data_IF_208503459622
#
_entry.id   IF_208503459622
#
_cell.length_a   1.000
_cell.length_b   1.000
_cell.length_c   1.000
_cell.angle_alpha   90.00
_cell.angle_beta   90.00
_cell.angle_gamma   90.00
#
_symmetry.space_group_name_H-M   'P 1'
#
loop_
_entity.id
_entity.type
_entity.pdbx_description
1 polymer ?
#
# COMPACT_ATOMS: atom_id res chain seq x y z
N UNK A 1 23.77 -9.22 16.42
CA UNK A 1 24.09 -9.08 15.10
C UNK A 1 22.89 -8.51 14.17
N UNK A 2 22.70 -7.07 13.70
CA UNK A 2 21.75 -6.42 12.99
C UNK A 2 21.50 -6.68 11.20
N UNK A 3 20.76 -6.07 11.05
CA UNK A 3 20.39 -6.62 9.37
C UNK A 3 21.48 -5.82 8.60
N UNK A 4 21.90 -5.98 8.00
CA UNK A 4 23.50 -5.58 7.16
C UNK A 4 22.47 -5.84 5.62
N UNK A 5 23.00 -4.83 4.59
CA UNK A 5 22.68 -4.85 3.43
C UNK A 5 23.57 -4.47 2.66
N UNK A 6 24.84 -4.94 1.44
CA UNK A 6 25.66 -5.19 0.49
C UNK A 6 24.94 -5.19 -0.95
N UNK A 7 24.71 -3.71 -1.29
CA UNK A 7 24.17 -3.25 -2.96
C UNK A 7 22.50 -4.58 -3.43
N UNK A 8 23.15 -6.31 -3.75
CA UNK A 8 22.16 -6.47 -4.02
C UNK A 8 21.34 -8.05 -2.58
N UNK A 9 22.11 -8.16 -2.18
CA UNK A 9 22.24 -9.26 -0.60
C UNK A 9 22.06 -8.35 0.99
N UNK A 10 21.27 -9.10 1.73
CA UNK A 10 20.45 -8.80 2.55
C UNK A 10 21.26 -10.12 3.47
N UNK A 11 21.74 -9.23 4.83
CA UNK A 11 21.62 -10.15 5.67
C UNK A 11 20.30 -9.95 6.66
N UNK A 12 20.23 -11.03 7.34
CA UNK A 12 18.78 -11.24 7.88
C UNK A 12 19.37 -12.46 9.04
N UNK A 13 19.60 -11.92 10.60
CA UNK A 13 19.73 -13.16 11.79
C UNK A 13 18.79 -14.05 11.31
N UNK A 14 19.59 -15.34 11.59
CA UNK A 14 19.32 -16.68 11.61
C UNK A 14 19.13 -17.37 10.29
N UNK A 15 19.00 -16.06 9.04
CA UNK A 15 18.89 -17.08 7.60
C UNK A 15 19.94 -16.52 7.10
N UNK A 16 20.86 -15.51 7.25
CA UNK A 16 22.49 -15.62 6.47
C UNK A 16 22.16 -14.39 5.45
N UNK A 17 23.10 -14.77 4.25
CA UNK A 17 23.26 -13.75 3.57
C UNK A 17 22.25 -13.94 2.00
N UNK A 18 21.39 -13.21 1.95
CA UNK A 18 20.25 -13.93 0.83
C UNK A 18 20.42 -12.58 -0.36
N UNK A 19 19.82 -13.14 -1.43
CA UNK A 19 19.80 -11.80 -2.64
C UNK A 19 18.30 -11.29 -2.33
N UNK A 20 18.43 -9.98 -2.88
CA UNK A 20 17.04 -9.21 -2.89
C UNK A 20 17.11 -8.33 -3.79
N UNK A 21 16.07 -7.86 -4.70
CA UNK A 21 15.94 -6.63 -5.65
C UNK A 21 15.82 -5.68 -4.88
N UNK A 22 16.98 -4.66 -5.04
CA UNK A 22 17.08 -3.55 -4.02
C UNK A 22 16.10 -2.21 -5.15
N UNK A 23 14.87 -2.43 -4.99
CA UNK A 23 14.20 -1.14 -5.78
C UNK A 23 14.74 0.03 -5.68
N UNK A 24 15.21 0.84 -4.04
CA UNK A 24 15.49 2.14 -3.56
C UNK A 24 17.28 1.48 -2.92
N UNK A 25 17.70 2.32 -3.28
CA UNK A 25 18.70 2.41 -2.49
C UNK A 25 18.23 3.35 -1.20
N UNK A 26 19.13 2.76 -0.03
CA UNK A 26 18.84 3.70 1.34
C UNK A 26 19.74 4.98 0.95
N UNK A 27 19.33 5.88 1.69
CA UNK A 27 19.88 6.95 0.96
C UNK A 27 21.57 7.27 2.30
N UNK A 28 22.53 7.97 2.19
CA UNK A 28 23.43 8.26 3.28
C UNK A 28 23.00 8.45 4.13
N UNK A 29 23.73 8.42 5.39
CA UNK A 29 22.94 9.05 6.86
C UNK A 29 22.09 7.87 7.60
N UNK A 30 21.11 7.15 6.76
CA UNK A 30 20.33 6.79 7.54
C UNK A 30 20.58 5.17 8.06
N UNK A 31 20.26 5.18 9.26
CA UNK A 31 20.28 3.64 9.78
C UNK A 31 18.97 2.40 9.57
N UNK A 32 19.66 1.15 9.55
CA UNK A 32 18.27 -0.09 9.71
C UNK A 32 18.09 -0.39 10.99
N UNK A 33 16.51 0.41 11.43
CA UNK A 33 16.34 -0.15 12.76
C UNK A 33 14.91 -1.47 12.84
N UNK A 34 14.95 -1.70 12.18
CA UNK A 34 13.82 -2.99 11.19
C UNK A 34 13.46 -3.40 9.93
N UNK A 35 13.41 -4.75 10.27
CA UNK A 35 13.01 -5.25 8.91
C UNK A 35 12.20 -6.32 8.84
N UNK A 36 10.96 -6.29 8.22
CA UNK A 36 9.55 -7.24 8.04
C UNK A 36 10.07 -7.74 6.70
N UNK A 37 9.93 -9.24 6.57
CA UNK A 37 9.81 -9.98 5.71
C UNK A 37 8.18 -10.22 5.33
N UNK A 38 8.00 -10.41 3.96
CA UNK A 38 6.31 -11.13 3.80
C UNK A 38 6.19 -11.61 2.94
N UNK A 39 5.28 -12.86 2.79
CA UNK A 39 5.15 -13.62 1.68
C UNK A 39 3.95 -12.86 0.82
N UNK A 40 4.00 -12.71 -0.13
CA UNK A 40 2.87 -12.24 -1.24
C UNK A 40 2.60 -13.42 -1.91
N UNK A 41 1.46 -12.99 -2.92
CA UNK A 41 1.54 -13.93 -4.18
C UNK A 41 1.87 -13.55 -5.25
N UNK A 42 3.04 -12.34 -5.47
CA UNK A 42 4.09 -12.26 -6.63
C UNK A 42 5.47 -12.79 -5.98
N UNK A 43 5.16 -12.82 -4.38
CA UNK A 43 7.13 -13.56 -4.56
C UNK A 43 7.38 -13.09 -2.72
N UNK A 44 8.29 -13.14 -2.09
CA UNK A 44 8.74 -12.54 -0.60
C UNK A 44 9.48 -10.75 -0.80
N UNK A 45 8.69 -10.35 0.03
CA UNK A 45 8.53 -8.68 0.01
C UNK A 45 9.59 -8.57 1.55
N UNK A 46 10.74 -7.17 1.26
CA UNK A 46 11.31 -6.75 2.15
C UNK A 46 10.48 -5.39 2.89
N UNK A 47 10.83 -5.17 3.93
CA UNK A 47 10.32 -4.02 4.05
C UNK A 47 11.42 -3.38 5.26
N UNK A 48 11.65 -2.25 4.52
CA UNK A 48 12.99 -2.03 5.94
C UNK A 48 12.64 -0.63 6.25
N UNK A 49 12.82 -0.49 7.95
CA UNK A 49 12.13 0.78 8.91
C UNK A 49 13.92 0.98 9.20
N UNK A 50 14.32 2.61 8.17
CA UNK A 50 15.25 3.35 8.72
C UNK A 50 14.67 4.99 9.18
N UNK A 51 16.37 5.04 9.97
CA UNK A 51 16.00 5.95 10.55
C UNK A 51 17.29 6.92 10.58
N UNK A 52 16.90 8.36 10.03
CA UNK A 52 18.27 9.50 10.33
C UNK A 52 17.56 10.34 11.19
N UNK A 53 18.60 10.73 12.39
CA UNK A 53 18.75 11.79 13.33
C UNK A 53 18.70 12.95 12.83
N UNK A 54 19.17 13.47 11.65
CA UNK A 54 19.33 14.37 11.08
C UNK A 54 17.86 15.37 10.62
N UNK A 55 16.89 14.44 10.36
CA UNK A 55 15.83 14.98 9.89
C UNK A 55 15.38 15.08 11.28
N UNK A 56 14.88 16.78 11.25
CA UNK A 56 14.07 17.50 12.34
C UNK A 56 12.84 16.24 12.40
N UNK A 57 12.36 16.57 13.29
CA UNK A 57 10.67 16.04 14.18
C UNK A 57 10.05 16.76 13.53
N UNK A 58 8.42 15.96 12.79
CA UNK A 58 7.68 17.03 12.49
C UNK A 58 6.98 17.57 13.65
N UNK A 59 6.67 18.76 13.40
CA UNK A 59 6.03 19.60 14.12
C UNK A 59 4.77 19.96 13.88
N UNK A 60 3.70 19.49 14.29
CA UNK A 60 2.14 20.01 13.57
C UNK A 60 2.48 21.84 13.65
N UNK A 61 2.03 22.53 12.84
CA UNK A 61 1.56 23.75 13.07
C UNK A 61 0.94 24.68 13.87
N UNK A 62 1.31 25.32 14.76
CA UNK A 62 -0.08 25.73 15.90
C UNK A 62 -1.19 26.51 14.88
N UNK A 63 -2.37 26.17 15.53
CA UNK A 63 -3.62 26.46 14.83
C UNK A 63 -3.38 27.84 14.58
N UNK A 64 -2.96 29.03 15.26
CA UNK A 64 -2.68 30.60 15.00
C UNK A 64 -2.07 30.40 13.82
N UNK A 65 -1.20 29.72 13.28
CA UNK A 65 -0.41 30.10 11.78
C UNK A 65 -1.28 29.02 11.14
N UNK A 66 -2.46 28.44 11.15
CA UNK A 66 -3.27 27.84 9.86
C UNK A 66 -4.46 28.85 9.88
N UNK A 67 -3.89 29.29 8.15
CA UNK A 67 -4.80 30.00 7.59
C UNK A 67 -5.74 29.62 6.32
N UNK A 68 -5.13 28.05 5.88
CA UNK A 68 -5.93 27.37 4.84
C UNK A 68 -6.67 26.49 5.26
N UNK A 69 -7.75 25.78 5.95
CA UNK A 69 -8.39 24.77 6.45
C UNK A 69 -9.57 24.35 5.15
N UNK A 70 -9.14 23.38 5.06
CA UNK A 70 -10.08 22.49 3.89
C UNK A 70 -11.07 21.18 4.81
N UNK A 71 -12.19 21.24 4.75
CA UNK A 71 -12.57 19.87 5.23
C UNK A 71 -13.07 18.87 4.06
N UNK A 72 -12.76 17.58 4.50
CA UNK A 72 -12.63 16.45 3.47
C UNK A 72 -14.11 15.48 3.85
N UNK A 73 -14.46 15.02 2.73
CA UNK A 73 -15.33 14.00 3.20
C UNK A 73 -14.74 12.50 1.95
N UNK A 74 -14.92 11.38 2.92
CA UNK A 74 -14.66 10.30 1.62
C UNK A 74 -15.83 9.48 1.31
N UNK A 75 -15.85 9.62 0.23
CA UNK A 75 -17.20 8.46 -0.54
C UNK A 75 -17.00 7.42 -1.32
N UNK A 76 -18.10 6.70 -1.51
CA UNK A 76 -17.93 5.44 -2.50
C UNK A 76 -18.05 6.08 -3.92
N UNK A 77 -19.04 6.69 -4.47
CA UNK A 77 -19.24 7.33 -5.49
C UNK A 77 -18.17 8.22 -5.87
N UNK A 78 -17.44 9.34 -5.52
CA UNK A 78 -16.65 10.11 -5.79
C UNK A 78 -15.95 9.52 -4.38
N UNK A 79 -14.68 9.54 -4.34
CA UNK A 79 -13.28 9.03 -3.83
C UNK A 79 -13.31 9.99 -2.74
N UNK A 80 -13.21 11.48 -2.92
CA UNK A 80 -13.04 12.49 -2.05
C UNK A 80 -13.80 13.74 -2.40
N UNK A 81 -14.34 14.51 -1.49
CA UNK A 81 -15.39 15.58 -1.68
C UNK A 81 -14.58 16.51 -0.53
N UNK A 82 -14.37 17.54 -1.27
CA UNK A 82 -13.51 18.76 -0.17
C UNK A 82 -14.70 19.65 -0.01
N UNK A 83 -14.99 20.83 0.88
CA UNK A 83 -15.38 21.98 0.82
C UNK A 83 -15.32 22.89 0.13
N UNK A 84 -14.57 23.23 -0.65
CA UNK A 84 -14.14 23.96 -1.99
C UNK A 84 -15.09 23.70 -3.21
N UNK A 85 -15.37 22.38 -3.08
CA UNK A 85 -16.36 21.94 -4.33
C UNK A 85 -15.44 20.93 -5.13
N UNK A 86 -14.09 20.97 -5.10
CA UNK A 86 -13.03 20.19 -5.92
C UNK A 86 -13.51 18.57 -5.47
N UNK A 87 -13.58 17.67 -6.13
CA UNK A 87 -13.91 16.50 -5.97
C UNK A 87 -12.93 15.32 -6.83
N UNK A 88 -12.46 14.27 -6.54
CA UNK A 88 -11.86 13.15 -6.97
C UNK A 88 -12.35 11.67 -7.05
N UNK A 89 -12.77 11.45 -8.44
CA UNK A 89 -13.56 10.52 -8.61
C UNK A 89 -12.97 8.98 -8.09
N UNK A 90 -13.84 8.19 -7.79
CA UNK A 90 -14.21 6.74 -7.49
C UNK A 90 -13.44 5.59 -8.83
N UNK A 91 -12.35 5.39 -8.99
CA UNK A 91 -11.92 4.74 -9.96
C UNK A 91 -12.43 3.12 -10.11
N UNK A 92 -13.30 2.77 -8.94
CA UNK A 92 -13.64 1.25 -8.71
C UNK A 92 -13.29 0.13 -9.34
N UNK A 93 -11.85 0.09 -8.84
CA UNK A 93 -10.92 -0.91 -9.73
C UNK A 93 -11.45 -2.87 -9.28
N UNK A 94 -12.65 -2.50 -8.26
CA UNK A 94 -12.52 -4.29 -8.43
C UNK A 94 -14.19 -4.56 -9.18
N UNK A 95 -14.67 -3.51 -9.34
CA UNK A 95 -16.46 -3.32 -9.44
C UNK A 95 -16.52 -3.26 -11.62
N UNK A 96 -15.26 -2.76 -11.48
CA UNK A 96 -14.87 -2.69 -13.48
C UNK A 96 -15.79 -3.99 -14.08
N UNK A 97 -16.26 -3.88 -15.05
CA UNK A 97 -17.15 -5.07 -15.55
C UNK A 97 -16.10 -6.40 -16.12
N UNK A 98 -14.77 -5.86 -17.18
CA UNK A 98 -13.82 -6.24 -17.04
C UNK A 98 -13.04 -6.91 -15.79
N UNK A 99 -13.00 -6.73 -14.73
CA UNK A 99 -11.96 -7.05 -13.77
C UNK A 99 -13.07 -8.21 -13.12
N UNK A 100 -14.09 -7.93 -13.05
CA UNK A 100 -15.74 -9.24 -12.41
C UNK A 100 -15.37 -10.43 -13.40
N UNK A 101 -15.39 -9.81 -14.65
CA UNK A 101 -15.74 -10.97 -15.75
C UNK A 101 -14.08 -12.12 -15.59
N UNK A 102 -12.89 -11.41 -15.74
CA UNK A 102 -12.19 -11.64 -15.09
C UNK A 102 -11.69 -12.50 -14.34
N UNK A 103 -12.07 -12.45 -13.12
CA UNK A 103 -12.46 -13.00 -11.72
C UNK A 103 -13.16 -14.15 -12.24
N UNK A 104 -14.49 -13.56 -12.17
CA UNK A 104 -15.20 -14.91 -12.47
C UNK A 104 -14.78 -16.07 -12.99
N UNK A 105 -14.15 -15.81 -14.27
CA UNK A 105 -13.79 -16.98 -15.49
C UNK A 105 -12.69 -17.43 -14.68
N UNK A 106 -11.71 -16.83 -13.65
CA UNK A 106 -10.82 -17.06 -13.50
C UNK A 106 -10.82 -18.31 -12.38
N UNK A 107 -11.55 -18.34 -11.00
CA UNK A 107 -12.25 -18.26 -10.14
C UNK A 107 -12.71 -19.78 -10.51
N UNK A 108 -13.78 -19.66 -11.96
CA UNK A 108 -14.67 -20.52 -12.55
C UNK A 108 -13.56 -22.53 -12.59
N UNK A 109 -11.90 -21.70 -13.04
CA UNK A 109 -11.22 -22.84 -13.30
C UNK A 109 -10.53 -23.08 -12.63
N UNK A 110 -10.49 -22.52 -11.10
CA UNK A 110 -10.26 -23.15 -10.04
C UNK A 110 -11.33 -24.48 -9.41
N UNK A 111 -12.22 -23.86 -9.79
CA UNK A 111 -13.43 -24.40 -9.19
C UNK A 111 -13.81 -26.01 -9.91
N UNK A 112 -13.28 -26.05 -11.17
CA UNK A 112 -13.34 -26.90 -12.21
C UNK A 112 -12.21 -28.10 -11.69
N UNK A 113 -11.27 -27.65 -11.39
CA UNK A 113 -9.86 -28.76 -11.12
C UNK A 113 -10.41 -29.54 -9.39
N UNK A 114 -9.96 -30.46 -9.21
CA UNK A 114 -9.73 -31.81 -8.25
C UNK A 114 -9.24 -31.05 -7.39
N UNK A 115 -9.30 -31.06 -6.18
CA UNK A 115 -9.21 -30.27 -4.77
C UNK A 115 -7.83 -31.20 -4.63
N UNK A 116 -6.61 -30.68 -4.26
CA UNK A 116 -5.55 -30.76 -4.12
C UNK A 116 -4.06 -30.88 -5.08
N UNK A 117 -4.96 -30.89 -6.52
CA UNK A 117 -3.85 -31.13 -7.56
C UNK A 117 -3.03 -29.91 -7.97
N UNK A 118 -1.72 -30.25 -8.44
CA UNK A 118 -0.61 -29.53 -8.61
C UNK A 118 -1.53 -28.08 -10.06
N UNK A 119 -2.18 -28.81 -10.90
CA UNK A 119 -3.34 -27.93 -11.75
C UNK A 119 -3.74 -26.98 -10.61
N UNK A 120 -4.96 -27.14 -10.20
CA UNK A 120 -5.43 -26.21 -9.14
C UNK A 120 -4.45 -25.44 -8.08
N UNK A 121 -3.25 -25.76 -7.72
CA UNK A 121 -2.86 -24.82 -7.04
C UNK A 121 -1.98 -24.07 -7.89
N UNK A 122 -1.65 -24.05 -9.41
CA UNK A 122 -1.03 -23.38 -10.35
C UNK A 122 -2.49 -22.21 -10.40
N UNK A 123 -3.75 -22.93 -10.49
CA UNK A 123 -4.74 -21.96 -10.98
C UNK A 123 -4.97 -20.75 -9.38
N UNK A 124 -4.81 -21.40 -8.66
CA UNK A 124 -5.60 -20.15 -7.22
C UNK A 124 -4.11 -19.52 -7.36
N UNK A 125 -2.68 -19.69 -7.59
CA UNK A 125 -1.37 -18.77 -7.53
C UNK A 125 -2.45 -17.66 -8.45
N UNK A 126 -3.00 -17.90 -9.63
CA UNK A 126 -2.76 -16.83 -10.70
C UNK A 126 -3.93 -16.44 -10.35
N UNK A 127 -5.34 -16.71 -9.60
CA UNK A 127 -6.39 -15.74 -9.10
C UNK A 127 -5.66 -14.89 -8.26
N UNK A 128 -4.69 -15.61 -7.33
CA UNK A 128 -3.87 -14.55 -5.89
C UNK A 128 -3.19 -13.40 -6.19
N UNK A 129 -2.45 -13.74 -7.26
CA UNK A 129 -1.58 -12.81 -8.44
C UNK A 129 -2.39 -11.51 -9.14
N UNK A 130 -4.06 -12.18 -9.26
CA UNK A 130 -4.65 -10.87 -10.08
C UNK A 130 -4.97 -9.87 -8.96
N UNK A 131 -5.80 -10.79 -7.55
CA UNK A 131 -6.01 -10.07 -6.53
C UNK A 131 -4.90 -9.03 -6.02
N UNK A 132 -3.67 -9.50 -5.95
CA UNK A 132 -2.34 -8.49 -5.90
C UNK A 132 -2.17 -7.45 -6.82
N UNK A 133 -2.51 -7.73 -8.46
CA UNK A 133 -2.79 -6.82 -9.23
C UNK A 133 -3.75 -5.13 -9.04
N UNK A 134 -5.24 -5.69 -8.50
CA UNK A 134 -5.97 -4.72 -8.19
C UNK A 134 -5.59 -4.14 -6.67
N UNK A 135 -4.80 -4.80 -5.84
CA UNK A 135 -4.53 -3.79 -4.13
C UNK A 135 -3.87 -2.99 -4.65
N UNK A 136 -2.79 -3.41 -5.87
CA UNK A 136 -1.16 -2.52 -5.97
C UNK A 136 -2.23 -1.53 -7.02
N UNK A 137 -2.88 -1.68 -8.13
CA UNK A 137 -3.75 -0.60 -8.40
C UNK A 137 -4.10 0.70 -7.45
N UNK A 138 -4.79 0.16 -6.50
CA UNK A 138 -5.92 0.80 -5.61
C UNK A 138 -4.75 1.93 -4.58
N UNK A 139 -3.81 0.83 -4.17
CA UNK A 139 -2.15 1.48 -3.49
C UNK A 139 -1.76 2.57 -4.06
N UNK A 140 -1.44 2.30 -5.34
CA UNK A 140 -0.93 3.83 -6.43
C UNK A 140 -1.74 4.65 -6.75
N UNK A 141 -3.49 4.12 -6.90
CA UNK A 141 -4.35 5.62 -6.69
C UNK A 141 -4.28 6.48 -5.57
N UNK A 142 -4.47 5.62 -4.56
CA UNK A 142 -4.28 6.53 -3.07
C UNK A 142 -3.03 7.25 -3.22
N UNK A 143 -2.02 6.90 -3.41
CA UNK A 143 -0.51 7.65 -3.66
C UNK A 143 -0.74 8.48 -4.15
N UNK A 144 -1.30 8.83 -5.62
CA UNK A 144 -1.71 9.36 -6.19
C UNK A 144 -1.89 10.63 -6.05
N UNK A 145 -3.52 9.83 -5.22
CA UNK A 145 -4.45 11.01 -4.54
C UNK A 145 -3.84 11.54 -3.78
N UNK A 146 -3.64 11.01 -2.98
CA UNK A 146 -2.72 11.71 -1.66
C UNK A 146 -1.30 13.00 -1.99
N UNK A 147 -1.00 12.57 -3.07
CA UNK A 147 0.40 13.71 -3.55
C UNK A 147 -0.38 14.89 -4.26
N UNK A 148 -1.76 14.55 -4.77
CA UNK A 148 -2.62 15.71 -5.20
C UNK A 148 -2.99 16.40 -4.05
N UNK A 149 -3.29 15.72 -3.57
CA UNK A 149 -4.15 16.46 -2.21
C UNK A 149 -3.07 18.08 -1.52
N UNK A 150 -1.92 17.08 -1.37
CA UNK A 150 -0.98 17.74 -0.60
C UNK A 150 -0.19 19.31 -1.75
N UNK A 151 -0.13 18.73 -2.67
CA UNK A 151 0.25 20.12 -3.59
C UNK A 151 -0.98 20.89 -3.64
N UNK A 152 -2.04 20.62 -3.10
CA UNK A 152 -2.40 22.18 -3.29
C UNK A 152 -2.85 23.28 -2.12
N UNK A 153 -1.67 22.81 -1.60
CA UNK A 153 -1.10 23.91 -0.86
C UNK A 153 -2.03 24.31 0.67
N UNK A 154 -2.31 23.16 1.22
CA UNK A 154 -3.17 23.25 2.13
C UNK A 154 -3.34 23.35 3.66
N UNK A 155 -2.70 24.30 4.47
CA UNK A 155 -2.59 23.92 5.67
C UNK A 155 -2.91 22.93 6.94
N UNK A 156 -4.24 22.87 6.66
CA UNK A 156 -4.89 21.55 7.43
C UNK A 156 -6.11 21.20 6.69
N UNK A 157 -6.42 20.00 6.74
CA UNK A 157 -7.39 19.17 6.31
C UNK A 157 -8.20 18.61 7.60
N UNK A 158 -9.57 18.99 8.06
CA UNK A 158 -10.61 18.85 8.61
C UNK A 158 -11.32 17.29 7.98
N UNK A 159 -10.51 16.05 8.51
CA UNK A 159 -11.37 14.63 7.75
C UNK A 159 -11.65 13.85 8.54
N UNK A 160 -13.01 13.64 9.14
CA UNK A 160 -13.68 13.03 10.29
C UNK A 160 -13.46 11.71 10.21
N UNK A 161 -13.57 11.44 8.90
CA UNK A 161 -13.60 9.95 8.45
C UNK A 161 -12.02 9.37 8.52
N UNK A 162 -10.29 10.33 8.23
CA UNK A 162 -9.15 9.71 8.10
C UNK A 162 -9.33 8.39 9.03
N UNK A 163 -9.30 8.94 10.11
CA UNK A 163 -9.07 8.29 11.57
C UNK A 163 -9.31 6.71 11.40
N UNK A 164 -10.23 6.20 10.50
CA UNK A 164 -10.85 4.77 10.22
C UNK A 164 -9.65 4.31 9.06
N UNK A 165 -9.19 4.94 8.12
CA UNK A 165 -8.40 4.45 6.93
C UNK A 165 -6.83 4.53 7.77
N UNK A 166 -6.47 4.65 8.46
CA UNK A 166 -4.97 4.31 9.24
C UNK A 166 -5.09 3.62 10.69
N UNK A 167 -5.67 3.66 11.20
CA UNK A 167 -5.82 3.19 12.34
C UNK A 167 -6.35 1.26 12.65
N UNK A 168 -7.18 1.10 11.18
CA UNK A 168 -7.58 0.34 10.98
C UNK A 168 -6.46 -0.50 9.44
N UNK A 169 -5.25 -0.55 9.44
CA UNK A 169 -4.28 -1.22 8.69
C UNK A 169 -5.24 -2.24 7.48
N UNK A 170 -4.32 -2.59 6.20
CA UNK A 170 -4.79 -3.60 5.78
C UNK A 170 -5.83 -4.67 5.98
N UNK A 171 -7.42 -4.58 6.00
CA UNK A 171 -8.51 -5.14 6.31
C UNK A 171 -8.06 -6.84 6.56
N UNK A 172 -7.55 -7.66 7.36
CA UNK A 172 -7.13 -8.81 7.48
C UNK A 172 -8.32 -9.34 7.43
N UNK A 173 -8.51 -10.29 6.44
CA UNK A 173 -9.68 -11.28 5.76
C UNK A 173 -9.49 -12.30 7.07
N UNK A 174 -10.45 -12.22 7.59
CA UNK A 174 -10.73 -13.03 8.94
C UNK A 174 -11.44 -14.19 8.26
N UNK A 175 -10.63 -15.16 8.19
CA UNK A 175 -11.07 -16.91 7.30
C UNK A 175 -12.70 -17.22 8.06
#
# INVERSE_FOLDING_TARGET
MGVKIQVNKIYLPKLGWMRFYNSRPIPKGFTIKACTVRKRQDGWHISLRIEDKSVPEYRARPLEQVTKIIGCDLGITKLVHFSDGYQIENPKFSTAKKTKRTLKIRQRRVSRKAKGSKKRQKAIKIVGRFHQKISNKRQAHQWKVANKIVSRNIDAIDARKFKYFWDNGPMQCKN
#
